data_IF_572606731492
#
_entry.id   IF_572606731492
#
_cell.length_a   1.000
_cell.length_b   1.000
_cell.length_c   1.000
_cell.angle_alpha   90.00
_cell.angle_beta   90.00
_cell.angle_gamma   90.00
#
_symmetry.space_group_name_H-M   'P 1'
#
loop_
_entity.id
_entity.type
_entity.pdbx_description
1 polymer ?
#
# COMPACT_ATOMS: atom_id res chain seq x y z
N UNK A 1 -15.26 45.64 32.03
CA UNK A 1 -15.53 44.52 31.25
C UNK A 1 -16.47 45.39 29.56
N UNK A 2 -15.44 45.38 28.86
CA UNK A 2 -15.98 45.75 27.68
C UNK A 2 -16.12 44.76 26.63
N UNK A 3 -18.03 45.35 26.29
CA UNK A 3 -18.30 44.46 25.11
C UNK A 3 -17.50 44.60 23.73
N UNK A 4 -16.95 44.02 23.12
CA UNK A 4 -16.55 43.81 21.52
C UNK A 4 -17.98 43.85 20.96
N UNK A 5 -19.00 44.99 20.25
CA UNK A 5 -19.77 45.32 19.09
C UNK A 5 -19.04 44.59 18.37
N UNK A 6 -18.80 43.25 17.70
CA UNK A 6 -19.06 42.89 16.54
C UNK A 6 -19.69 42.49 15.76
N UNK A 7 -20.00 42.84 14.95
CA UNK A 7 -21.02 42.06 13.62
C UNK A 7 -20.56 40.87 13.39
N UNK A 8 -21.28 40.22 13.92
CA UNK A 8 -21.18 38.76 12.84
C UNK A 8 -22.04 38.67 11.43
N UNK A 9 -21.06 38.34 10.94
CA UNK A 9 -21.58 38.40 9.20
C UNK A 9 -21.43 36.82 8.64
N UNK A 10 -21.95 36.26 8.45
CA UNK A 10 -22.04 34.58 8.08
C UNK A 10 -21.82 35.01 6.71
N UNK A 11 -20.34 34.76 6.67
CA UNK A 11 -19.29 33.99 4.94
C UNK A 11 -19.61 33.56 4.27
N UNK A 12 -19.60 31.66 4.65
CA UNK A 12 -19.92 30.49 4.51
C UNK A 12 -21.02 29.69 4.81
N UNK A 13 -21.27 28.37 4.33
CA UNK A 13 -21.72 27.73 4.88
C UNK A 13 -20.84 26.24 4.52
N UNK A 14 -21.28 25.84 5.54
CA UNK A 14 -20.45 23.74 5.14
C UNK A 14 -21.95 22.70 5.36
N UNK A 15 -21.77 21.70 4.30
CA UNK A 15 -23.19 21.19 4.59
C UNK A 15 -21.94 19.49 3.97
N UNK A 16 -22.41 19.07 5.46
CA UNK A 16 -21.56 17.47 5.39
C UNK A 16 -22.61 16.45 5.66
N UNK A 17 -22.48 15.26 4.77
CA UNK A 17 -23.36 14.41 4.25
C UNK A 17 -23.45 13.72 5.22
N UNK A 18 -23.57 12.79 5.83
CA UNK A 18 -23.99 11.69 6.91
C UNK A 18 -23.14 10.56 6.60
N UNK A 19 -23.42 10.44 5.50
CA UNK A 19 -22.46 8.92 5.07
C UNK A 19 -20.94 9.43 4.55
N UNK A 20 -20.62 10.86 4.86
CA UNK A 20 -18.66 11.27 4.57
C UNK A 20 -18.75 11.64 3.42
N UNK A 21 -19.41 10.62 2.60
CA UNK A 21 -18.67 11.59 0.98
C UNK A 21 -20.06 11.55 0.37
N UNK A 22 -20.01 12.96 -0.18
CA UNK A 22 -20.91 14.21 -1.14
C UNK A 22 -20.82 13.20 -2.61
N UNK A 23 -22.09 12.59 -3.34
CA UNK A 23 -21.97 12.18 -4.06
C UNK A 23 -21.96 12.83 -5.71
N UNK A 24 -21.89 12.72 -6.51
CA UNK A 24 -22.34 13.99 -7.74
C UNK A 24 -23.65 14.05 -8.31
N UNK A 25 -24.46 13.29 -8.00
CA UNK A 25 -26.26 13.35 -7.63
C UNK A 25 -26.40 14.46 -6.67
N UNK A 26 -25.66 14.02 -5.17
CA UNK A 26 -26.21 14.87 -4.37
C UNK A 26 -25.51 16.48 -4.56
N UNK A 27 -24.56 16.77 -4.88
CA UNK A 27 -23.74 17.69 -5.13
C UNK A 27 -24.71 18.43 -6.38
N UNK A 28 -25.21 17.75 -7.37
CA UNK A 28 -25.84 18.03 -8.45
C UNK A 28 -27.65 18.67 -8.09
N UNK A 29 -28.17 18.07 -7.36
CA UNK A 29 -29.21 18.20 -6.10
C UNK A 29 -29.48 19.55 -5.57
N UNK A 30 -28.48 19.68 -4.94
CA UNK A 30 -28.11 20.66 -3.88
C UNK A 30 -27.90 22.17 -5.00
N UNK A 31 -27.08 21.95 -6.03
CA UNK A 31 -27.03 23.02 -6.90
C UNK A 31 -28.41 23.13 -7.60
N UNK A 32 -29.12 22.22 -7.84
CA UNK A 32 -30.21 22.56 -8.39
C UNK A 32 -31.56 23.07 -7.67
N UNK A 33 -31.57 22.73 -6.35
CA UNK A 33 -32.30 23.69 -5.14
C UNK A 33 -31.71 25.06 -4.61
N UNK A 34 -30.27 25.18 -5.31
CA UNK A 34 -29.68 26.26 -4.68
C UNK A 34 -29.78 27.40 -6.09
N UNK A 35 -30.45 26.93 -7.08
CA UNK A 35 -30.35 27.71 -8.47
C UNK A 35 -28.27 28.38 -8.68
N UNK A 36 -27.90 27.35 -8.41
CA UNK A 36 -25.96 27.54 -9.18
C UNK A 36 -26.08 25.99 -10.26
N UNK A 37 -24.79 26.24 -10.01
CA UNK A 37 -24.09 25.46 -11.57
C UNK A 37 -23.43 24.10 -10.41
N UNK A 38 -23.44 23.17 -10.92
CA UNK A 38 -22.69 22.18 -9.76
C UNK A 38 -20.90 22.97 -8.97
N UNK A 39 -20.56 23.40 -10.43
CA UNK A 39 -18.86 23.75 -10.53
C UNK A 39 -19.01 24.88 -9.22
N UNK A 40 -19.87 25.64 -9.42
CA UNK A 40 -20.24 26.54 -8.03
C UNK A 40 -19.98 26.15 -6.43
N UNK A 41 -20.34 24.85 -6.42
CA UNK A 41 -20.43 24.24 -4.64
C UNK A 41 -18.64 23.47 -5.20
N UNK A 42 -17.36 24.25 -4.52
CA UNK A 42 -16.77 23.15 -4.39
C UNK A 42 -16.81 22.06 -3.24
N UNK A 43 -16.70 20.50 -4.30
CA UNK A 43 -16.85 19.45 -2.87
C UNK A 43 -14.94 19.10 -2.69
N UNK A 44 -14.77 19.06 -1.90
CA UNK A 44 -13.48 18.30 -1.60
C UNK A 44 -13.59 17.24 -1.39
N UNK A 45 -12.52 16.48 -2.67
CA UNK A 45 -12.10 15.06 -2.98
C UNK A 45 -11.44 14.50 -2.45
N UNK A 46 -10.73 14.98 -1.00
CA UNK A 46 -9.31 14.66 -1.10
C UNK A 46 -8.13 14.85 -1.44
N UNK A 47 -7.29 14.24 -1.31
CA UNK A 47 -5.81 14.71 -1.76
C UNK A 47 -5.75 13.83 -3.47
N UNK A 48 -5.80 15.00 -5.04
CA UNK A 48 -5.79 14.35 -6.40
C UNK A 48 -4.00 14.79 -6.47
N UNK A 49 -3.45 14.09 -6.41
CA UNK A 49 -1.95 14.15 -6.94
C UNK A 49 -2.07 14.07 -8.26
N UNK A 50 -1.58 15.46 -8.99
CA UNK A 50 -0.98 15.95 -10.47
C UNK A 50 0.27 14.39 -10.61
N UNK A 51 1.03 14.00 -9.59
CA UNK A 51 2.09 12.87 -9.97
C UNK A 51 1.59 12.08 -9.93
N UNK A 52 0.18 11.43 -9.67
CA UNK A 52 -0.05 9.91 -9.81
C UNK A 52 0.12 8.86 -10.67
N UNK A 53 0.63 9.90 -12.04
CA UNK A 53 1.37 8.84 -13.24
C UNK A 53 2.54 8.50 -12.99
N UNK A 54 3.57 9.61 -12.26
CA UNK A 54 4.87 9.54 -11.85
C UNK A 54 5.29 8.57 -11.03
N UNK A 55 4.27 8.76 -10.00
CA UNK A 55 4.75 7.80 -8.51
C UNK A 55 4.14 6.27 -9.14
N UNK A 56 3.42 6.44 -9.80
CA UNK A 56 2.90 4.90 -10.93
C UNK A 56 4.29 4.35 -11.20
N UNK A 57 4.89 5.16 -12.20
CA UNK A 57 5.94 5.25 -12.96
C UNK A 57 7.17 4.27 -11.90
N UNK A 58 7.70 5.68 -11.57
CA UNK A 58 8.73 5.35 -10.06
C UNK A 58 8.61 4.00 -9.64
N UNK A 59 7.51 3.85 -9.02
CA UNK A 59 6.89 2.46 -8.32
C UNK A 59 7.00 1.04 -8.55
N UNK A 60 6.70 0.97 -10.04
CA UNK A 60 7.08 -0.14 -11.29
C UNK A 60 8.90 0.25 -11.57
N UNK A 61 9.23 1.08 -12.12
CA UNK A 61 10.82 1.03 -11.71
C UNK A 61 11.73 0.41 -10.83
N UNK A 62 11.17 0.58 -9.14
CA UNK A 62 12.01 0.15 -7.98
C UNK A 62 11.62 -1.32 -8.24
N UNK A 63 10.35 -1.21 -8.85
CA UNK A 63 9.67 -3.29 -8.14
C UNK A 63 10.31 -3.58 -9.41
N UNK A 64 10.76 -3.19 -10.49
CA UNK A 64 11.47 -4.12 -11.78
C UNK A 64 12.97 -4.11 -11.18
N UNK A 65 13.80 -2.95 -11.03
CA UNK A 65 14.80 -3.49 -10.06
C UNK A 65 15.06 -4.56 -9.23
N UNK A 66 14.11 -4.06 -8.22
CA UNK A 66 14.01 -5.35 -7.09
C UNK A 66 13.94 -6.49 -7.43
N UNK A 67 13.24 -7.11 -8.65
CA UNK A 67 13.18 -7.93 -9.32
C UNK A 67 13.92 -8.97 -9.95
N UNK A 68 14.70 -7.65 -10.76
CA UNK A 68 16.14 -7.76 -11.31
C UNK A 68 17.37 -7.96 -10.08
N UNK A 69 17.63 -7.56 -9.10
CA UNK A 69 18.57 -7.73 -8.23
C UNK A 69 18.02 -9.25 -7.55
N UNK A 70 17.08 -9.20 -7.01
CA UNK A 70 16.65 -10.48 -6.20
C UNK A 70 17.01 -11.87 -7.01
N UNK A 71 16.20 -11.59 -8.51
CA UNK A 71 16.26 -12.67 -9.26
C UNK A 71 17.99 -12.90 -9.51
N UNK A 72 18.83 -12.20 -9.05
CA UNK A 72 20.59 -12.29 -9.55
C UNK A 72 21.23 -12.75 -8.64
N UNK A 73 20.83 -12.09 -7.16
CA UNK A 73 20.77 -13.14 -5.93
C UNK A 73 20.63 -14.67 -5.74
N UNK A 74 19.54 -14.74 -6.44
CA UNK A 74 18.50 -15.98 -6.28
C UNK A 74 19.52 -17.16 -7.31
N UNK A 75 19.58 -16.44 -8.33
CA UNK A 75 20.69 -17.20 -9.45
C UNK A 75 21.86 -17.67 -9.23
N UNK A 76 22.68 -17.00 -7.99
CA UNK A 76 23.57 -16.91 -7.80
C UNK A 76 23.61 -18.28 -6.28
N UNK A 77 22.87 -18.01 -5.22
CA UNK A 77 22.46 -18.71 -4.26
C UNK A 77 22.13 -20.38 -4.85
N UNK A 78 21.34 -20.21 -5.93
CA UNK A 78 20.92 -21.89 -6.31
C UNK A 78 22.21 -22.62 -7.11
N UNK A 79 23.23 -22.06 -7.47
CA UNK A 79 24.50 -22.88 -7.72
C UNK A 79 24.99 -23.04 -6.66
N UNK A 80 25.24 -22.77 -5.47
CA UNK A 80 25.80 -23.37 -4.37
C UNK A 80 25.00 -24.39 -3.67
N UNK A 81 23.68 -24.20 -3.54
CA UNK A 81 22.53 -24.61 -3.10
C UNK A 81 22.04 -26.32 -3.79
N UNK A 82 22.74 -26.64 -5.20
CA UNK A 82 23.05 -28.04 -6.02
C UNK A 82 24.31 -29.15 -5.10
N UNK A 83 24.76 -28.34 -4.57
CA UNK A 83 26.15 -29.09 -4.01
C UNK A 83 25.83 -29.77 -2.43
N UNK A 84 24.71 -29.01 -1.72
CA UNK A 84 24.35 -29.40 -0.34
C UNK A 84 23.43 -30.61 -0.48
N UNK A 85 22.07 -30.17 -1.75
CA UNK A 85 21.13 -30.93 -1.90
C UNK A 85 21.45 -32.52 -2.70
N UNK A 86 22.67 -32.35 -3.12
CA UNK A 86 23.52 -33.68 -3.72
C UNK A 86 23.95 -34.96 -2.17
N UNK A 87 24.28 -34.14 -1.04
CA UNK A 87 24.27 -35.28 0.36
C UNK A 87 23.04 -35.86 0.42
N UNK A 88 22.24 -34.38 0.94
CA UNK A 88 20.80 -34.92 1.28
C UNK A 88 20.25 -35.47 0.37
N UNK A 89 20.30 -35.63 -1.10
CA UNK A 89 19.64 -36.77 -2.07
C UNK A 89 20.13 -38.21 -1.06
N UNK A 90 21.37 -38.65 -0.99
CA UNK A 90 21.89 -39.55 -0.75
C UNK A 90 21.40 -40.51 1.00
N UNK A 91 20.28 -39.32 1.89
CA UNK A 91 19.97 -39.72 3.14
C UNK A 91 18.45 -40.11 2.38
N UNK A 92 17.85 -39.77 1.42
CA UNK A 92 16.33 -40.04 1.08
C UNK A 92 15.05 -39.06 1.95
N UNK A 93 15.28 -37.96 1.40
CA UNK A 93 14.03 -37.01 2.12
C UNK A 93 12.54 -37.13 1.52
N UNK A 94 11.73 -37.27 2.29
CA UNK A 94 9.87 -37.43 1.42
C UNK A 94 9.93 -35.83 0.97
N UNK A 95 8.77 -35.59 0.24
CA UNK A 95 8.34 -34.94 -0.56
C UNK A 95 7.31 -33.51 0.02
N UNK A 96 6.53 -34.03 0.70
CA UNK A 96 5.58 -33.66 1.37
C UNK A 96 5.84 -32.66 2.28
N UNK A 97 6.87 -32.78 3.28
CA UNK A 97 7.97 -31.71 4.19
C UNK A 97 8.43 -30.73 3.71
N UNK A 98 9.01 -31.01 2.25
CA UNK A 98 9.50 -29.92 1.26
C UNK A 98 8.54 -28.42 1.14
N UNK A 99 7.24 -29.04 0.85
CA UNK A 99 6.50 -28.18 0.57
C UNK A 99 5.78 -27.28 1.94
N UNK A 100 6.12 -27.90 3.16
CA UNK A 100 5.13 -27.06 4.10
C UNK A 100 6.84 -26.30 4.37
N UNK A 101 7.69 -26.78 4.47
CA UNK A 101 8.88 -25.75 4.83
C UNK A 101 9.38 -24.68 3.80
N UNK A 102 8.47 -24.56 2.44
CA UNK A 102 8.53 -23.55 1.39
C UNK A 102 8.07 -22.69 1.77
N UNK A 103 6.64 -23.13 1.88
CA UNK A 103 5.30 -22.06 2.38
C UNK A 103 5.71 -21.39 3.62
N UNK A 104 6.69 -22.25 4.96
CA UNK A 104 6.70 -21.27 5.50
C UNK A 104 7.69 -20.15 5.89
N UNK A 105 9.25 -20.86 4.93
CA UNK A 105 9.84 -20.06 4.81
C UNK A 105 9.44 -18.57 4.03
N UNK A 106 8.97 -18.55 2.89
CA UNK A 106 8.14 -17.93 2.10
C UNK A 106 7.04 -16.69 2.67
N UNK A 107 6.45 -16.99 3.64
CA UNK A 107 5.40 -15.85 4.51
C UNK A 107 6.53 -15.74 5.71
N UNK A 108 7.66 -16.43 6.20
CA UNK A 108 8.50 -15.62 6.69
C UNK A 108 8.78 -14.42 6.31
N UNK A 109 9.66 -14.62 5.25
CA UNK A 109 10.22 -13.76 4.52
C UNK A 109 9.28 -12.46 4.44
N UNK A 110 8.00 -12.74 3.36
CA UNK A 110 7.59 -11.93 3.27
C UNK A 110 6.70 -10.93 4.32
N UNK A 111 7.06 -11.87 5.57
CA UNK A 111 6.04 -10.88 6.55
C UNK A 111 6.88 -10.16 7.73
N UNK A 112 8.30 -9.93 7.30
CA UNK A 112 9.45 -9.20 7.77
C UNK A 112 9.93 -8.47 6.48
N UNK A 113 9.35 -8.83 5.89
CA UNK A 113 10.17 -8.11 4.14
C UNK A 113 8.72 -6.74 4.22
N UNK A 114 7.44 -7.02 4.46
CA UNK A 114 6.19 -5.77 4.72
C UNK A 114 6.63 -5.55 5.99
N UNK A 115 6.94 -5.84 7.12
CA UNK A 115 6.97 -4.98 8.26
C UNK A 115 8.30 -3.92 8.07
N UNK A 116 8.90 -4.19 7.25
CA UNK A 116 10.13 -3.45 7.50
C UNK A 116 9.98 -2.50 6.42
N UNK A 117 9.24 -2.65 4.80
CA UNK A 117 8.39 -1.96 4.11
C UNK A 117 7.70 -1.28 4.25
N UNK A 118 6.80 -1.10 5.51
CA UNK A 118 5.77 -0.26 6.10
C UNK A 118 6.38 0.21 7.22
N UNK A 119 7.50 0.19 8.14
CA UNK A 119 8.22 1.00 8.46
C UNK A 119 8.96 1.97 7.51
N UNK A 120 9.40 1.48 6.78
CA UNK A 120 10.52 2.34 6.40
C UNK A 120 9.94 3.24 5.26
N UNK A 121 8.75 2.96 4.65
CA UNK A 121 8.03 3.66 3.79
C UNK A 121 7.19 4.63 4.68
N UNK A 122 6.38 4.39 5.94
CA UNK A 122 6.13 5.22 6.40
C UNK A 122 6.49 6.53 6.93
N UNK A 123 7.73 7.16 6.83
CA UNK A 123 8.67 8.32 7.43
C UNK A 123 8.57 8.88 6.17
N UNK A 124 8.32 8.78 4.68
CA UNK A 124 8.30 9.40 4.11
C UNK A 124 6.43 9.76 3.76
N UNK A 125 5.91 8.66 4.13
CA UNK A 125 4.75 9.03 3.85
C UNK A 125 3.99 9.85 4.62
N UNK A 126 4.37 9.79 5.23
CA UNK A 126 3.46 10.51 6.91
C UNK A 126 4.48 12.10 6.75
N UNK A 127 5.75 12.32 5.91
CA UNK A 127 6.22 13.24 5.85
C UNK A 127 5.47 14.49 4.63
N UNK A 128 5.23 13.27 3.64
CA UNK A 128 4.43 14.10 2.53
C UNK A 128 2.57 14.54 3.30
N UNK A 129 2.15 13.51 3.47
CA UNK A 129 1.24 14.11 4.45
C UNK A 129 0.90 15.28 5.61
N UNK A 130 2.08 15.70 6.06
CA UNK A 130 2.04 16.70 6.63
C UNK A 130 2.52 17.66 5.44
N UNK A 131 3.48 17.79 5.02
CA UNK A 131 3.84 18.78 3.48
C UNK A 131 2.21 19.26 2.88
N UNK A 132 1.45 18.56 2.55
CA UNK A 132 0.14 18.66 1.77
C UNK A 132 -0.74 18.92 2.67
N UNK A 133 -0.89 18.82 3.82
CA UNK A 133 -2.49 19.23 4.93
C UNK A 133 -1.85 20.75 5.51
N UNK A 134 -0.04 20.56 5.65
CA UNK A 134 0.03 22.02 6.38
C UNK A 134 0.26 23.34 5.28
N UNK A 135 -0.17 23.13 4.41
CA UNK A 135 -0.35 24.40 3.06
C UNK A 135 -1.30 25.95 4.18
N UNK A 136 -0.44 26.77 4.30
CA UNK A 136 -0.82 27.46 4.58
C UNK A 136 -2.13 28.48 3.76
N UNK A 137 -3.43 28.10 4.11
CA UNK A 137 -4.53 28.89 3.64
C UNK A 137 -4.32 30.31 3.49
N UNK A 138 -4.29 30.64 2.36
CA UNK A 138 -4.19 32.28 2.42
C UNK A 138 -5.76 32.98 2.03
N UNK A 139 -6.31 31.73 2.48
CA UNK A 139 -7.88 32.38 2.35
C UNK A 139 -9.24 31.47 2.93
N UNK A 140 -8.84 30.50 3.88
CA UNK A 140 -9.64 29.84 5.10
C UNK A 140 -9.21 30.10 6.29
N UNK A 141 -9.87 30.28 6.85
CA UNK A 141 -9.74 30.91 8.23
C UNK A 141 -10.03 29.24 9.12
N UNK A 142 -9.19 28.13 8.68
CA UNK A 142 -9.07 27.07 8.91
C UNK A 142 -7.36 27.10 9.86
N UNK A 143 -7.21 27.41 10.85
CA UNK A 143 -6.26 27.08 11.10
C UNK A 143 -6.52 26.20 12.22
N UNK A 144 -6.73 24.70 11.27
CA UNK A 144 -6.51 23.35 12.55
C UNK A 144 -4.74 22.85 12.23
N UNK A 145 -5.22 21.99 13.27
CA UNK A 145 -3.63 21.58 13.08
C UNK A 145 -3.85 20.66 12.36
N UNK A 146 -2.39 20.17 11.96
CA UNK A 146 -2.75 19.19 10.63
C UNK A 146 -2.74 17.80 11.16
N UNK A 147 -3.88 17.15 10.47
CA UNK A 147 -3.93 16.19 11.49
C UNK A 147 -3.65 14.87 10.33
N UNK A 148 -2.70 14.12 10.80
CA UNK A 148 -2.27 13.02 9.67
C UNK A 148 -2.87 11.96 10.32
N UNK A 149 -4.15 11.15 9.76
CA UNK A 149 -4.86 10.44 9.81
C UNK A 149 -3.75 8.53 8.98
N UNK A 150 -3.40 7.70 10.05
CA UNK A 150 -3.09 6.38 9.52
C UNK A 150 -3.83 5.79 9.01
N UNK A 151 -3.57 4.84 8.08
CA UNK A 151 -4.89 4.01 7.67
C UNK A 151 -4.17 2.29 8.35
N UNK A 152 -4.83 2.53 9.63
CA UNK A 152 -3.94 1.37 10.24
C UNK A 152 -4.90 -0.11 9.25
N UNK A 153 -6.29 -0.01 8.83
CA UNK A 153 -6.67 -0.67 8.43
C UNK A 153 -5.84 -1.97 7.18
N UNK A 154 -5.08 -0.50 6.35
CA UNK A 154 -4.43 -0.60 5.23
C UNK A 154 -3.12 -1.54 5.58
N UNK A 155 -2.49 -0.93 6.68
CA UNK A 155 -1.14 -1.59 7.34
C UNK A 155 -1.96 -3.05 8.00
N UNK A 156 -2.98 -3.15 8.98
CA UNK A 156 -2.74 -4.70 9.32
C UNK A 156 -3.45 -5.59 7.88
N UNK A 157 -4.08 -4.89 7.15
CA UNK A 157 -4.79 -5.97 5.57
C UNK A 157 -3.21 -5.96 5.09
N UNK A 158 -2.28 -5.47 5.20
CA UNK A 158 -0.75 -5.68 4.01
C UNK A 158 -0.06 -7.06 5.28
N UNK A 159 -0.32 -6.42 6.33
CA UNK A 159 0.72 -7.66 7.41
C UNK A 159 0.13 -8.85 7.51
N UNK A 160 -0.84 -9.20 6.96
CA UNK A 160 -1.59 -10.41 6.97
C UNK A 160 -1.96 -11.20 5.71
N UNK A 161 -2.31 -10.10 4.62
CA UNK A 161 -2.75 -10.48 3.08
C UNK A 161 -1.54 -10.96 2.21
N UNK A 162 -0.58 -10.18 2.88
CA UNK A 162 0.77 -10.17 2.05
C UNK A 162 1.69 -11.74 2.24
N UNK A 163 1.66 -11.90 3.58
CA UNK A 163 2.79 -13.34 4.00
C UNK A 163 1.86 -14.54 3.37
N UNK A 164 0.55 -14.25 3.69
CA UNK A 164 -0.74 -15.80 3.45
C UNK A 164 -0.39 -16.02 1.45
N UNK A 165 -0.65 -14.59 1.10
CA UNK A 165 -0.45 -14.85 -0.62
C UNK A 165 0.97 -15.69 -0.78
N UNK A 166 2.16 -14.88 -0.14
CA UNK A 166 3.41 -15.42 -0.13
C UNK A 166 3.54 -16.94 0.08
N UNK A 167 3.07 -17.42 1.06
CA UNK A 167 3.06 -18.61 1.78
C UNK A 167 2.02 -19.38 0.90
N UNK A 168 1.03 -19.02 0.16
CA UNK A 168 0.24 -19.83 -0.50
C UNK A 168 1.05 -20.11 -1.80
N UNK A 169 1.76 -19.37 -2.29
CA UNK A 169 2.58 -19.04 -3.94
C UNK A 169 3.43 -19.81 -3.50
N UNK A 170 4.17 -19.77 -2.95
CA UNK A 170 5.02 -20.88 -2.47
C UNK A 170 4.77 -22.05 -2.18
N UNK A 171 3.42 -22.61 -1.83
CA UNK A 171 3.02 -23.82 -1.51
C UNK A 171 2.64 -23.92 -2.72
N UNK A 172 2.29 -23.58 -4.20
CA UNK A 172 1.35 -23.89 -5.12
C UNK A 172 3.05 -24.16 -6.14
N UNK A 173 3.77 -23.05 -6.07
CA UNK A 173 5.00 -23.39 -6.78
C UNK A 173 6.05 -24.61 -6.92
N UNK A 174 6.13 -24.73 -5.49
CA UNK A 174 6.78 -26.42 -5.09
C UNK A 174 5.89 -27.40 -5.91
N UNK A 175 6.04 -27.65 -7.12
CA UNK A 175 5.57 -28.94 -7.97
C UNK A 175 6.26 -29.64 -7.50
N UNK A 176 5.95 -31.00 -6.66
CA UNK A 176 6.20 -32.35 -6.20
C UNK A 176 6.79 -33.48 -7.46
N UNK A 177 7.57 -33.48 -8.42
CA UNK A 177 7.89 -33.90 -9.30
C UNK A 177 9.55 -33.48 -10.01
N UNK A 178 10.45 -34.30 -9.08
CA UNK A 178 11.60 -34.52 -9.96
C UNK A 178 11.60 -34.86 -10.48
N UNK A 179 11.91 -34.16 -11.98
CA UNK A 179 12.18 -35.19 -13.60
C UNK A 179 13.23 -35.91 -13.29
N UNK A 180 12.99 -37.30 -13.05
CA UNK A 180 13.45 -38.02 -13.20
C UNK A 180 13.92 -38.15 -14.98
N UNK A 181 15.36 -37.83 -14.60
CA UNK A 181 16.00 -37.55 -15.56
C UNK A 181 16.48 -39.62 -15.85
N UNK A 182 15.42 -39.97 -16.99
CA UNK A 182 15.91 -41.58 -17.55
C UNK A 182 17.63 -41.55 -17.84
N UNK A 183 18.11 -42.05 -17.17
CA UNK A 183 19.29 -42.86 -17.66
C UNK A 183 19.18 -43.70 -18.60
N UNK A 184 19.47 -43.02 -19.95
CA UNK A 184 19.80 -43.79 -21.20
C UNK A 184 21.34 -44.71 -20.56
N UNK A 185 21.24 -45.94 -20.31
CA UNK A 185 22.14 -47.46 -20.82
C UNK A 185 22.57 -47.11 -22.31
#
# INVERSE_FOLDING_TARGET
MARLDAHVQVVSYFVVAPSGSITVEQQAALAAGLGVHPSDIPVERGYQSPLRAWLFVAFLSVALLTLLATSTTTALSMGEARRDLATLAAVGAPAGVRRRLAAAQAGMLALIGTVLGLVVGSVPGALWAWAVTHRPAYSSSQVGPGFVVVPWLLFAAALVLVPLLAAALSALFVKGRPDLTRRLA
#
